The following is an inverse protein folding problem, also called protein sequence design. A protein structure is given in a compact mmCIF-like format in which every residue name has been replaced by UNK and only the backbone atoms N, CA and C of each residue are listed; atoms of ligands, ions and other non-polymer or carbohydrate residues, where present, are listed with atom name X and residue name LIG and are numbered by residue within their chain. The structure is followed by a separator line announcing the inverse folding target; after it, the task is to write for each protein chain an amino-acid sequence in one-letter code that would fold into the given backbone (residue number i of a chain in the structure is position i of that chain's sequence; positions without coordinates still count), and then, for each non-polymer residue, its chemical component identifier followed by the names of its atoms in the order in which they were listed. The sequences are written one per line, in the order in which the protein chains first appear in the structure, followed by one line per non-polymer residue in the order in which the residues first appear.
data_IF_951028531773
#
_entry.id   IF_951028531773
#
_cell.length_a   1.000
_cell.length_b   1.000
_cell.length_c   1.000
_cell.angle_alpha   90.00
_cell.angle_beta   90.00
_cell.angle_gamma   90.00
#
_symmetry.space_group_name_H-M   'P 1'
#
loop_
_entity.id
_entity.type
_entity.pdbx_description
1 polymer ?
#
# COMPACT_ATOMS: atom_id res chain seq x y z
N UNK A 1 -16.91 -73.43 -9.81
CA UNK A 1 -15.63 -72.73 -9.56
C UNK A 1 -15.33 -71.33 -10.55
N UNK A 2 -15.29 -70.05 -10.17
CA UNK A 2 -14.77 -69.75 -8.85
C UNK A 2 -15.60 -68.73 -8.24
N UNK A 3 -14.97 -68.69 -7.05
CA UNK A 3 -15.35 -67.39 -5.69
C UNK A 3 -14.49 -66.47 -5.95
N UNK A 4 -15.44 -65.22 -5.59
CA UNK A 4 -14.59 -63.99 -4.93
C UNK A 4 -15.44 -63.06 -5.54
N UNK A 5 -16.36 -61.95 -4.26
CA UNK A 5 -15.96 -61.54 -2.93
C UNK A 5 -17.02 -59.93 -3.41
N UNK A 6 -17.45 -59.08 -2.36
CA UNK A 6 -18.56 -59.50 -1.20
C UNK A 6 -19.18 -58.37 -1.15
N UNK A 7 -20.29 -58.20 -1.32
CA UNK A 7 -20.81 -56.88 -0.58
C UNK A 7 -21.16 -56.62 0.75
N UNK A 8 -20.39 -55.63 1.43
CA UNK A 8 -20.87 -55.37 2.92
C UNK A 8 -22.00 -54.57 2.93
N UNK A 9 -23.08 -54.97 3.62
CA UNK A 9 -23.81 -55.10 4.33
C UNK A 9 -23.85 -54.80 5.49
N UNK A 10 -24.91 -53.26 6.12
CA UNK A 10 -24.61 -53.05 7.52
C UNK A 10 -24.62 -53.65 8.55
N UNK A 11 -24.00 -53.75 9.73
CA UNK A 11 -24.58 -54.15 11.17
C UNK A 11 -23.95 -53.36 12.73
N UNK A 12 -24.67 -52.25 12.69
CA UNK A 12 -24.62 -51.73 14.15
C UNK A 12 -24.88 -52.16 15.38
N UNK A 13 -24.10 -51.61 16.20
CA UNK A 13 -24.20 -51.41 17.60
C UNK A 13 -23.18 -52.39 18.51
N UNK A 14 -22.30 -51.51 19.00
CA UNK A 14 -21.69 -51.89 20.35
C UNK A 14 -21.43 -50.55 21.12
N UNK A 15 -22.15 -50.23 22.63
CA UNK A 15 -22.30 -49.61 23.59
C UNK A 15 -20.55 -49.10 23.78
N UNK A 16 -20.24 -47.54 23.88
CA UNK A 16 -19.11 -47.37 23.96
C UNK A 16 -19.80 -46.11 25.49
N UNK A 17 -18.89 -46.17 26.69
CA UNK A 17 -19.52 -45.35 28.07
C UNK A 17 -18.88 -44.03 27.46
N UNK A 18 -20.50 -43.28 28.54
CA UNK A 18 -20.68 -41.63 28.32
C UNK A 18 -20.11 -41.12 29.26
N UNK A 19 -19.33 -41.79 30.32
CA UNK A 19 -18.72 -40.93 31.68
C UNK A 19 -17.27 -39.97 31.41
N UNK A 20 -16.62 -40.98 30.23
CA UNK A 20 -15.00 -40.29 29.84
C UNK A 20 -14.94 -39.02 29.51
N UNK A 21 -16.15 -37.99 29.12
CA UNK A 21 -15.94 -36.78 28.30
C UNK A 21 -16.62 -36.08 28.96
N UNK A 22 -17.21 -36.11 30.53
CA UNK A 22 -17.14 -34.89 31.32
C UNK A 22 -16.38 -34.38 32.31
N UNK A 23 -15.46 -34.90 32.64
CA UNK A 23 -14.35 -34.91 33.51
C UNK A 23 -13.15 -33.76 32.98
N UNK A 24 -12.97 -33.74 31.42
CA UNK A 24 -12.56 -32.88 30.35
C UNK A 24 -12.94 -31.58 30.71
N UNK A 25 -14.71 -31.17 30.65
CA UNK A 25 -15.07 -29.77 30.73
C UNK A 25 -15.00 -29.10 32.51
N UNK A 26 -14.94 -30.14 33.48
CA UNK A 26 -15.10 -29.34 34.76
C UNK A 26 -14.56 -28.13 35.49
N UNK A 27 -13.41 -28.26 35.13
CA UNK A 27 -12.47 -27.95 35.45
C UNK A 27 -11.63 -25.94 34.88
N UNK A 28 -12.13 -25.25 34.10
CA UNK A 28 -12.05 -23.77 33.89
C UNK A 28 -13.48 -23.04 34.07
N UNK A 29 -13.35 -22.64 35.51
CA UNK A 29 -14.43 -21.92 35.57
C UNK A 29 -13.64 -20.78 35.53
N UNK A 30 -12.93 -20.13 34.84
CA UNK A 30 -12.62 -18.72 34.70
C UNK A 30 -12.81 -17.49 35.62
N UNK A 31 -12.14 -17.95 37.03
CA UNK A 31 -12.66 -16.61 37.39
C UNK A 31 -12.93 -15.34 36.83
N UNK A 32 -14.10 -14.31 36.81
CA UNK A 32 -14.41 -13.31 36.16
C UNK A 32 -13.38 -12.41 37.13
N UNK A 33 -12.72 -11.70 36.39
CA UNK A 33 -11.94 -10.53 36.91
C UNK A 33 -12.77 -9.82 37.77
N UNK A 34 -12.58 -9.26 38.87
CA UNK A 34 -13.16 -8.21 39.69
C UNK A 34 -13.08 -6.82 39.67
N UNK A 35 -14.43 -6.42 39.70
CA UNK A 35 -14.48 -5.07 39.20
C UNK A 35 -13.29 -4.28 39.42
N UNK A 36 -12.58 -3.96 40.45
CA UNK A 36 -11.40 -3.11 40.58
C UNK A 36 -10.22 -3.89 39.54
N UNK A 37 -9.89 -5.08 39.33
CA UNK A 37 -8.98 -5.54 38.35
C UNK A 37 -9.77 -5.26 36.94
N UNK A 38 -11.00 -4.99 36.40
CA UNK A 38 -11.16 -4.65 35.21
C UNK A 38 -11.09 -3.18 35.23
N UNK A 39 -11.25 -2.43 36.20
CA UNK A 39 -11.43 -1.01 35.87
C UNK A 39 -9.37 -0.59 36.30
N UNK A 40 -8.78 -1.35 36.75
CA UNK A 40 -7.45 -1.18 36.27
C UNK A 40 -6.55 -1.74 35.02
N UNK A 41 -7.31 -2.89 34.66
CA UNK A 41 -6.94 -3.13 33.19
C UNK A 41 -7.71 -2.07 31.97
N UNK A 42 -8.37 -1.32 32.61
CA UNK A 42 -9.53 -0.51 31.72
C UNK A 42 -8.32 0.65 31.72
N UNK A 43 -7.64 1.23 32.74
CA UNK A 43 -6.93 1.92 32.91
C UNK A 43 -5.81 1.67 32.55
N UNK A 44 -5.01 0.37 32.56
CA UNK A 44 -3.39 0.31 31.86
C UNK A 44 -3.79 0.32 30.68
N UNK A 45 -4.80 -0.33 30.24
CA UNK A 45 -5.01 0.10 28.34
C UNK A 45 -5.20 1.77 28.09
N UNK A 46 -6.00 2.38 28.79
CA UNK A 46 -6.13 3.90 28.63
C UNK A 46 -4.77 4.52 28.39
N UNK A 47 -4.11 3.77 29.47
CA UNK A 47 -2.55 4.28 29.56
C UNK A 47 -1.80 4.19 28.51
N UNK A 48 -2.10 2.60 28.09
CA UNK A 48 -0.72 1.88 26.71
C UNK A 48 -1.45 3.16 25.36
N UNK A 49 -2.77 3.25 25.35
CA UNK A 49 -3.91 4.06 24.24
C UNK A 49 -3.18 5.22 24.17
N UNK A 50 -3.23 6.20 25.77
CA UNK A 50 -2.20 7.48 25.16
C UNK A 50 -0.71 7.47 25.20
N UNK A 51 -0.07 6.15 24.96
CA UNK A 51 1.04 6.25 24.86
C UNK A 51 2.26 5.57 23.68
N UNK A 52 1.12 4.91 23.17
CA UNK A 52 1.54 4.66 21.32
C UNK A 52 1.84 5.96 20.58
N UNK A 53 3.05 5.95 20.18
CA UNK A 53 3.18 7.01 19.25
C UNK A 53 2.47 6.68 17.78
N UNK A 54 1.95 7.40 17.32
CA UNK A 54 0.98 6.86 16.22
C UNK A 54 2.11 7.00 15.21
N UNK A 55 1.65 5.67 14.16
CA UNK A 55 3.09 5.37 13.02
C UNK A 55 3.43 6.65 12.20
N UNK A 56 2.87 7.90 12.60
CA UNK A 56 3.10 9.22 12.18
C UNK A 56 3.92 9.64 12.86
N UNK A 57 4.09 9.27 14.54
CA UNK A 57 5.05 10.05 15.28
C UNK A 57 6.63 9.19 15.34
N UNK A 58 6.20 7.93 15.13
CA UNK A 58 7.38 6.96 15.48
C UNK A 58 8.16 6.97 13.81
N UNK A 59 7.49 7.44 12.77
CA UNK A 59 8.51 7.86 11.38
C UNK A 59 8.86 9.53 11.80
N UNK A 60 8.55 10.05 12.69
CA UNK A 60 8.59 11.29 12.61
C UNK A 60 7.43 12.85 12.28
N UNK A 61 6.37 12.19 11.99
CA UNK A 61 5.71 13.01 11.21
C UNK A 61 4.47 13.63 11.94
N UNK A 62 4.41 13.23 13.46
CA UNK A 62 3.81 14.19 14.43
C UNK A 62 3.83 15.46 14.66
N UNK A 63 3.00 16.00 13.85
CA UNK A 63 2.30 17.17 13.53
C UNK A 63 1.77 17.58 15.30
N UNK A 64 2.81 17.78 15.90
CA UNK A 64 2.46 18.74 17.37
C UNK A 64 1.73 20.02 16.48
N UNK A 65 0.35 20.12 17.16
CA UNK A 65 -0.37 21.23 16.66
C UNK A 65 -0.34 22.63 16.42
N UNK A 66 1.08 23.20 17.03
CA UNK A 66 1.35 24.40 17.23
C UNK A 66 2.45 24.80 16.54
N UNK A 67 3.21 23.46 15.61
CA UNK A 67 4.47 24.11 14.78
C UNK A 67 4.13 24.00 13.38
N UNK A 68 3.79 25.49 13.01
CA UNK A 68 4.08 25.55 10.94
C UNK A 68 5.48 25.16 10.51
N UNK A 69 6.13 24.29 11.22
CA UNK A 69 7.49 23.86 10.52
C UNK A 69 7.25 22.50 10.24
N UNK A 70 7.40 22.39 8.70
CA UNK A 70 7.70 20.86 8.33
C UNK A 70 9.28 20.43 8.53
N UNK A 71 9.16 19.49 9.80
CA UNK A 71 10.51 18.94 9.97
C UNK A 71 10.89 17.81 9.01
N UNK A 72 11.83 18.28 8.67
CA UNK A 72 12.14 16.78 7.82
C UNK A 72 12.80 15.57 8.87
N UNK A 73 12.70 14.42 8.42
CA UNK A 73 12.90 13.03 8.94
C UNK A 73 14.57 13.46 9.35
N UNK A 74 14.58 12.84 10.66
CA UNK A 74 16.17 12.77 10.95
C UNK A 74 16.32 11.35 10.13
N UNK A 75 17.56 11.18 9.28
CA UNK A 75 18.07 10.15 8.52
C UNK A 75 18.44 9.20 9.67
N UNK A 76 17.55 8.52 10.68
CA UNK A 76 18.74 7.84 11.39
C UNK A 76 18.55 5.88 11.42
N UNK A 77 18.53 5.57 10.18
CA UNK A 77 18.45 4.38 9.63
C UNK A 77 19.27 4.13 8.80
N UNK A 78 20.06 3.21 8.88
CA UNK A 78 21.70 2.55 8.07
C UNK A 78 21.15 1.55 7.03
N UNK A 79 19.85 1.19 7.25
CA UNK A 79 19.40 -0.27 6.19
C UNK A 79 18.29 -0.10 6.23
N UNK A 80 17.70 -1.08 5.18
CA UNK A 80 16.38 -1.13 4.34
C UNK A 80 15.71 -2.29 5.49
N UNK A 81 16.76 -3.28 6.31
CA UNK A 81 15.65 -3.86 7.55
C UNK A 81 15.41 -2.99 8.66
N UNK A 82 16.32 -2.17 9.08
CA UNK A 82 16.11 -1.16 10.18
C UNK A 82 14.95 -0.56 9.84
N UNK A 83 14.70 0.21 8.58
CA UNK A 83 13.44 0.67 8.00
C UNK A 83 12.16 0.04 8.56
N UNK A 84 12.17 -1.12 8.03
CA UNK A 84 11.15 -2.29 7.85
C UNK A 84 10.91 -2.58 9.40
N UNK A 85 11.80 -2.86 10.72
CA UNK A 85 11.64 -2.89 11.74
C UNK A 85 11.31 -1.63 12.62
N UNK A 86 11.66 -0.36 12.29
CA UNK A 86 10.36 0.52 12.97
C UNK A 86 9.43 0.86 12.32
N UNK A 87 9.20 0.19 11.10
CA UNK A 87 7.74 0.47 10.21
C UNK A 87 6.93 -0.72 11.17
N UNK A 88 7.25 -1.82 11.44
CA UNK A 88 6.65 -2.54 12.36
C UNK A 88 6.31 -2.57 14.08
N UNK A 89 7.64 -2.12 14.37
CA UNK A 89 7.34 -0.62 15.88
C UNK A 89 6.05 -0.21 15.93
N UNK A 90 6.23 0.48 15.06
CA UNK A 90 5.24 1.67 14.55
C UNK A 90 3.66 1.32 14.84
N UNK A 91 3.75 -0.20 14.37
CA UNK A 91 2.66 -1.38 14.30
C UNK A 91 1.76 -1.07 12.73
N UNK A 92 2.48 -0.40 12.05
CA UNK A 92 2.42 -0.91 10.61
C UNK A 92 2.60 -2.35 10.27
N UNK A 93 2.08 -2.94 11.08
CA UNK A 93 1.80 -4.65 11.29
C UNK A 93 1.23 -5.34 9.58
N UNK A 94 -0.28 -4.44 9.46
CA UNK A 94 -1.15 -4.52 8.56
C UNK A 94 -1.59 -3.74 7.79
N UNK A 95 -0.96 -3.69 6.86
CA UNK A 95 -1.33 -2.28 5.57
C UNK A 95 -1.56 -3.49 4.10
N UNK A 96 -2.66 -2.87 3.19
CA UNK A 96 -2.69 -2.54 1.97
C UNK A 96 -1.77 -1.89 1.35
N UNK A 97 -1.32 -2.15 0.29
CA UNK A 97 -0.56 -1.02 -0.62
C UNK A 97 -1.01 -0.81 -1.82
N UNK A 98 -1.26 0.43 -2.11
CA UNK A 98 -2.06 1.02 -3.93
C UNK A 98 -0.68 1.70 -4.39
N UNK A 99 -0.27 1.30 -5.55
CA UNK A 99 0.59 2.20 -6.27
C UNK A 99 -0.20 2.87 -7.63
N UNK A 100 0.34 3.88 -7.35
CA UNK A 100 -0.11 5.01 -8.93
C UNK A 100 1.48 5.49 -9.46
N UNK A 101 1.69 4.94 -10.87
CA UNK A 101 2.79 5.89 -11.70
C UNK A 101 2.30 6.77 -12.80
N UNK A 102 3.16 7.76 -12.02
CA UNK A 102 2.80 8.89 -13.26
C UNK A 102 3.23 8.70 -15.16
N UNK A 103 2.77 8.53 -15.73
CA UNK A 103 3.00 8.55 -17.02
C UNK A 103 2.63 9.89 -17.72
N UNK A 104 3.26 11.15 -17.57
CA UNK A 104 2.60 11.93 -18.33
C UNK A 104 3.91 12.25 -19.32
N UNK A 105 4.24 13.55 -19.62
CA UNK A 105 5.08 14.15 -21.18
C UNK A 105 6.42 14.54 -20.12
N UNK A 106 6.29 15.09 -19.37
CA UNK A 106 7.03 15.70 -18.60
C UNK A 106 8.36 14.79 -18.38
N UNK A 107 8.16 13.85 -17.85
CA UNK A 107 9.34 12.32 -17.74
C UNK A 107 10.62 12.00 -18.98
N UNK A 108 9.60 12.81 -20.21
CA UNK A 108 10.51 12.73 -21.52
C UNK A 108 12.01 13.85 -21.31
N UNK A 109 12.07 15.05 -20.89
CA UNK A 109 12.33 15.83 -20.71
C UNK A 109 13.07 16.27 -18.93
N UNK A 110 12.57 15.65 -17.55
CA UNK A 110 12.75 15.68 -17.08
C UNK A 110 14.01 15.07 -16.52
N UNK A 111 14.79 14.27 -17.13
CA UNK A 111 16.10 13.57 -17.08
C UNK A 111 16.77 14.31 -17.53
N UNK A 112 17.07 15.69 -18.30
CA UNK A 112 18.07 16.34 -18.95
C UNK A 112 19.22 16.51 -17.86
N UNK A 113 18.99 16.75 -16.34
CA UNK A 113 20.09 16.54 -15.50
C UNK A 113 20.43 15.77 -15.21
N UNK A 114 19.41 14.76 -14.64
CA UNK A 114 19.57 13.75 -13.42
C UNK A 114 19.57 12.37 -13.83
N UNK A 115 19.25 12.00 -15.45
CA UNK A 115 19.39 11.13 -15.84
C UNK A 115 20.11 10.92 -17.79
N UNK A 116 21.09 11.83 -17.69
CA UNK A 116 21.78 11.68 -18.78
C UNK A 116 20.96 12.42 -19.99
N UNK A 117 20.40 13.17 -20.06
CA UNK A 117 19.58 13.51 -21.07
C UNK A 117 18.29 12.30 -21.64
N UNK A 118 17.87 11.57 -20.61
CA UNK A 118 16.80 10.30 -21.46
C UNK A 118 15.79 10.45 -20.33
N UNK A 119 14.54 10.13 -21.15
CA UNK A 119 13.35 9.74 -20.74
C UNK A 119 13.69 9.04 -19.43
N UNK A 120 12.70 9.66 -18.37
CA UNK A 120 12.75 8.99 -17.14
C UNK A 120 12.27 7.54 -16.93
N UNK A 121 11.36 6.82 -17.93
CA UNK A 121 10.70 5.73 -18.14
C UNK A 121 11.54 4.88 -19.11
N UNK A 122 12.77 5.44 -19.14
CA UNK A 122 13.33 4.40 -20.58
C UNK A 122 14.09 3.29 -19.96
N UNK A 123 13.12 2.18 -20.63
CA UNK A 123 13.66 0.77 -20.02
C UNK A 123 14.92 0.33 -20.79
N UNK A 124 15.77 -0.28 -20.23
CA UNK A 124 16.90 -1.29 -20.69
C UNK A 124 16.23 -2.69 -20.18
N UNK A 125 16.34 -3.75 -21.50
CA UNK A 125 16.02 -4.74 -21.23
C UNK A 125 16.80 -5.53 -20.38
N UNK A 126 16.37 -6.64 -19.44
CA UNK A 126 17.42 -7.01 -18.02
C UNK A 126 18.06 -6.33 -17.45
N UNK A 127 17.47 -4.84 -17.56
CA UNK A 127 18.34 -4.00 -15.90
C UNK A 127 17.21 -3.60 -15.06
N UNK A 128 17.20 -3.02 -13.98
CA UNK A 128 16.67 -1.90 -13.26
C UNK A 128 17.43 -0.89 -13.94
N UNK A 129 17.41 0.26 -14.35
CA UNK A 129 18.25 1.19 -15.01
C UNK A 129 17.48 2.59 -14.53
N UNK A 130 16.38 2.59 -14.45
CA UNK A 130 15.22 4.07 -14.55
C UNK A 130 15.01 4.48 -13.23
N UNK A 131 14.42 6.02 -12.57
CA UNK A 131 14.35 5.93 -11.95
C UNK A 131 13.23 5.28 -11.20
N UNK A 132 12.00 5.32 -12.18
CA UNK A 132 10.93 4.95 -11.54
C UNK A 132 10.51 3.15 -11.01
N UNK A 133 11.66 2.16 -11.89
CA UNK A 133 11.88 0.44 -12.04
C UNK A 133 13.23 0.56 -10.68
N UNK A 134 13.87 1.62 -10.49
CA UNK A 134 14.59 1.93 -8.89
C UNK A 134 13.96 1.96 -7.58
N UNK A 135 12.83 2.89 -8.13
CA UNK A 135 11.66 3.14 -7.02
C UNK A 135 10.90 2.19 -6.42
N UNK A 136 10.49 1.52 -7.61
CA UNK A 136 9.64 0.26 -7.48
C UNK A 136 10.17 -0.96 -6.79
N UNK A 137 11.69 -0.85 -6.85
CA UNK A 137 12.79 -1.97 -6.37
C UNK A 137 12.90 -1.67 -4.80
N UNK A 138 12.97 -0.48 -4.51
CA UNK A 138 13.51 -0.64 -3.10
C UNK A 138 12.27 -0.50 -2.26
N UNK A 139 11.44 0.23 -2.72
CA UNK A 139 10.00 0.20 -2.05
C UNK A 139 9.31 -1.26 -1.47
N UNK A 140 9.70 -2.59 -2.48
CA UNK A 140 9.26 -3.71 -2.95
C UNK A 140 10.49 -4.17 -1.41
N UNK A 141 11.71 -3.98 -1.55
CA UNK A 141 12.35 -4.50 -0.08
C UNK A 141 12.29 -4.07 1.05
N UNK A 142 11.65 -3.23 0.92
CA UNK A 142 11.49 -2.40 2.37
C UNK A 142 9.88 -2.48 2.55
N UNK A 143 8.71 -2.50 1.85
CA UNK A 143 7.45 -2.40 2.46
C UNK A 143 6.61 -3.60 1.88
N UNK A 144 7.35 -4.74 1.13
CA UNK A 144 6.59 -5.88 0.81
C UNK A 144 6.45 -7.22 2.09
N UNK A 145 6.97 -7.14 3.11
CA UNK A 145 6.83 -7.47 4.56
C UNK A 145 5.65 -6.94 4.89
N UNK A 146 5.29 -6.04 4.68
CA UNK A 146 3.89 -5.38 5.78
C UNK A 146 2.65 -5.57 4.81
N UNK A 147 2.69 -6.37 3.20
CA UNK A 147 2.07 -5.82 2.70
C UNK A 147 0.87 -7.63 3.12
N UNK A 148 -0.53 -7.36 3.20
CA UNK A 148 -1.21 -8.63 3.72
C UNK A 148 -1.57 -9.82 3.10
N UNK A 149 -1.21 -9.34 2.13
CA UNK A 149 -1.99 -10.59 0.89
C UNK A 149 -0.95 -10.37 -0.21
N UNK A 150 -0.01 -9.85 -0.22
CA UNK A 150 0.86 -9.98 -1.51
C UNK A 150 -0.04 -8.67 -2.51
N UNK A 151 -1.41 -8.66 -2.60
CA UNK A 151 -1.90 -8.34 -4.11
C UNK A 151 -2.17 -6.77 -3.68
N UNK A 152 -1.14 -5.87 -4.54
CA UNK A 152 -1.35 -4.40 -5.05
C UNK A 152 -1.46 -4.41 -6.05
N UNK A 153 -2.94 -3.21 -6.09
CA UNK A 153 -3.51 -2.78 -6.64
C UNK A 153 -2.85 -1.22 -7.45
N UNK A 154 -2.32 -1.87 -8.78
CA UNK A 154 -1.36 -0.86 -9.70
C UNK A 154 -2.05 -0.12 -10.43
N UNK A 155 -1.81 1.25 -10.92
CA UNK A 155 -2.13 2.19 -11.70
C UNK A 155 -1.08 3.37 -12.08
N UNK A 156 -2.13 3.59 -13.62
CA UNK A 156 -1.06 4.39 -14.13
C UNK A 156 -2.01 5.34 -14.62
N UNK A 157 -1.38 6.87 -14.36
CA UNK A 157 -2.20 8.28 -14.84
C UNK A 157 -1.36 9.22 -15.54
N UNK A 158 -2.27 10.15 -16.20
CA UNK A 158 -1.42 10.94 -17.08
C UNK A 158 -0.92 10.51 -18.66
N UNK A 159 -1.46 9.47 -18.88
CA UNK A 159 -1.05 8.77 -20.21
C UNK A 159 -2.30 9.48 -21.13
N UNK A 160 -1.73 8.85 -22.48
CA UNK A 160 -2.60 9.99 -23.58
C UNK A 160 -4.38 9.03 -23.77
N UNK A 161 -4.13 8.22 -23.25
CA UNK A 161 -5.78 6.77 -22.93
C UNK A 161 -6.28 7.34 -21.91
N UNK A 162 -6.41 7.94 -20.49
CA UNK A 162 -6.33 8.29 -19.43
C UNK A 162 -6.94 9.96 -18.95
N UNK A 163 -5.59 10.46 -20.06
CA UNK A 163 -5.67 12.23 -19.71
C UNK A 163 -5.60 12.12 -18.29
N UNK A 164 -6.08 13.69 -17.75
CA UNK A 164 -6.19 13.82 -16.75
C UNK A 164 -7.41 13.87 -15.06
N UNK A 165 -8.05 12.82 -16.46
CA UNK A 165 -9.46 12.73 -15.37
C UNK A 165 -9.83 11.13 -14.93
N UNK A 166 -8.68 10.21 -15.17
CA UNK A 166 -8.88 8.73 -15.16
C UNK A 166 -7.10 8.60 -14.65
N UNK A 167 -7.29 7.40 -14.19
CA UNK A 167 -6.34 6.03 -13.63
C UNK A 167 -6.59 4.93 -14.58
N UNK A 168 -6.08 4.67 -15.40
CA UNK A 168 -5.86 2.52 -15.99
C UNK A 168 -4.70 1.87 -15.43
N UNK A 169 -5.72 0.98 -15.00
CA UNK A 169 -5.42 -0.53 -14.52
C UNK A 169 -4.43 -1.44 -15.10
N UNK A 170 -3.02 -1.68 -13.86
CA UNK A 170 -1.99 -2.24 -14.73
C UNK A 170 -2.47 -3.87 -15.19
N UNK A 171 -3.65 -4.33 -14.66
CA UNK A 171 -4.60 -5.38 -15.59
C UNK A 171 -5.69 -5.09 -16.21
N UNK A 172 -5.79 -5.48 -17.18
CA UNK A 172 -7.28 -5.12 -17.91
C UNK A 172 -8.11 -5.85 -17.48
N UNK A 173 -8.09 -6.58 -16.85
CA UNK A 173 -9.74 -7.00 -15.66
C UNK A 173 -9.39 -6.50 -14.26
N UNK A 174 -9.06 -5.28 -13.77
CA UNK A 174 -8.98 -4.94 -12.70
C UNK A 174 -7.86 -5.20 -11.58
N UNK A 175 -8.04 -6.73 -11.49
CA UNK A 175 -7.06 -7.25 -10.91
C UNK A 175 -5.54 -7.00 -10.25
N UNK A 176 -5.42 -6.95 -8.65
CA UNK A 176 -4.54 -6.42 -8.50
C UNK A 176 -2.67 -7.12 -8.85
N UNK A 177 -1.75 -6.56 -8.54
CA UNK A 177 -0.66 -7.34 -9.27
C UNK A 177 -0.19 -8.64 -7.80
N UNK A 178 0.44 -9.43 -8.11
CA UNK A 178 0.84 -10.21 -7.08
C UNK A 178 2.68 -9.69 -6.85
N UNK A 179 2.69 -9.08 -5.48
CA UNK A 179 3.95 -8.68 -5.35
C UNK A 179 4.53 -7.79 -6.33
N UNK A 180 5.90 -6.87 -5.51
CA UNK A 180 6.61 -6.13 -6.53
C UNK A 180 7.14 -6.32 -7.53
N UNK A 181 7.30 -7.34 -7.70
CA UNK A 181 7.55 -8.59 -9.54
C UNK A 181 7.15 -8.06 -10.07
N UNK A 182 5.53 -8.88 -9.69
CA UNK A 182 4.58 -8.09 -10.83
C UNK A 182 4.79 -6.64 -11.29
N UNK A 183 4.30 -5.73 -10.37
CA UNK A 183 4.28 -4.69 -10.46
C UNK A 183 5.44 -4.19 -11.81
N UNK A 184 6.75 -4.76 -11.25
CA UNK A 184 7.74 -4.03 -12.45
C UNK A 184 7.75 -5.10 -13.58
N UNK A 185 7.22 -5.94 -13.18
CA UNK A 185 7.29 -6.74 -15.09
C UNK A 185 5.74 -5.72 -15.78
N UNK A 186 4.96 -5.46 -15.05
CA UNK A 186 3.61 -4.62 -15.84
C UNK A 186 4.10 -3.82 -16.06
N UNK A 187 5.08 -2.54 -15.06
CA UNK A 187 5.60 -1.10 -15.46
C UNK A 187 6.45 -1.51 -17.18
N UNK A 188 7.08 -2.42 -16.47
CA UNK A 188 7.72 -2.33 -18.49
C UNK A 188 7.26 -2.21 -19.33
N UNK A 189 6.45 -3.41 -18.93
CA UNK A 189 4.73 -3.58 -20.79
C UNK A 189 4.55 -1.98 -20.73
N UNK A 190 4.32 -1.28 -19.84
CA UNK A 190 3.54 -0.05 -20.44
C UNK A 190 4.23 0.88 -20.52
N UNK A 191 5.81 1.11 -19.99
CA UNK A 191 6.60 1.89 -20.14
C UNK A 191 7.42 2.07 -21.80
N UNK A 192 7.15 0.61 -22.24
CA UNK A 192 7.53 0.53 -24.02
C UNK A 192 6.33 0.69 -24.69
N UNK A 193 5.44 0.95 -24.29
CA UNK A 193 3.94 1.00 -25.21
C UNK A 193 2.91 2.15 -25.12
N UNK A 194 3.43 3.30 -24.01
CA UNK A 194 2.32 4.19 -24.05
C UNK A 194 2.78 5.11 -24.60
N UNK A 195 2.04 6.24 -25.07
CA UNK A 195 2.28 7.62 -25.45
C UNK A 195 2.05 8.66 -24.02
N UNK A 196 2.77 9.50 -24.11
CA UNK A 196 2.97 10.18 -22.49
C UNK A 196 2.01 11.56 -22.97
N UNK A 197 0.95 11.87 -21.87
CA UNK A 197 0.43 12.90 -22.27
C UNK A 197 0.75 14.07 -21.18
N UNK A 198 -0.81 15.03 -20.69
CA UNK A 198 -0.65 15.50 -19.63
C UNK A 198 -1.91 16.26 -19.94
N UNK A 199 -2.11 17.18 -18.91
CA UNK A 199 -1.86 17.58 -17.52
C UNK A 199 -1.35 16.57 -16.66
N UNK A 200 -0.45 16.31 -15.37
CA UNK A 200 -0.32 16.39 -14.27
C UNK A 200 -1.42 16.48 -13.06
N UNK A 201 -2.16 15.16 -13.13
CA UNK A 201 -3.22 15.41 -11.97
C UNK A 201 -3.21 13.89 -11.39
N UNK A 202 -3.13 13.96 -9.82
CA UNK A 202 -3.28 13.29 -8.70
C UNK A 202 -4.58 12.57 -8.18
N UNK A 203 -5.54 13.55 -8.56
CA UNK A 203 -6.66 13.56 -8.11
C UNK A 203 -7.46 12.31 -8.43
N UNK A 204 -7.26 11.56 -9.76
CA UNK A 204 -8.09 10.37 -10.09
C UNK A 204 -6.90 9.45 -9.07
N UNK A 205 -6.38 9.49 -8.92
CA UNK A 205 -5.18 8.44 -8.20
C UNK A 205 -5.53 8.11 -6.71
N UNK A 206 -5.45 9.71 -6.07
CA UNK A 206 -6.09 10.36 -4.88
C UNK A 206 -7.69 8.75 -4.56
N UNK A 207 -8.73 9.49 -5.77
CA UNK A 207 -9.82 9.04 -5.47
C UNK A 207 -10.18 7.70 -5.70
N UNK A 208 -8.95 6.97 -6.46
CA UNK A 208 -9.26 5.53 -6.72
C UNK A 208 -8.51 4.85 -5.48
N UNK A 209 -7.69 5.63 -4.95
CA UNK A 209 -7.24 5.32 -3.42
C UNK A 209 -7.93 4.72 -2.56
N UNK A 210 -8.99 5.72 -2.71
CA UNK A 210 -10.15 6.21 -1.91
C UNK A 210 -11.33 5.24 -1.71
N UNK A 211 -11.92 5.18 -3.08
CA UNK A 211 -12.87 3.44 -3.18
C UNK A 211 -12.06 2.44 -2.84
N UNK A 212 -10.82 1.99 -3.25
CA UNK A 212 -10.21 0.73 -2.95
C UNK A 212 -9.90 0.72 -1.05
N UNK A 213 -9.97 1.83 -0.12
CA UNK A 213 -9.46 1.86 0.75
C UNK A 213 -11.30 1.86 1.80
N UNK A 214 -12.29 2.21 0.91
CA UNK A 214 -14.21 2.00 1.34
C UNK A 214 -14.50 0.94 1.44
N UNK A 215 -13.71 0.27 0.06
CA UNK A 215 -14.24 -1.10 -0.56
C UNK A 215 -13.71 -2.03 0.62
N UNK A 216 -12.39 -1.93 0.76
CA UNK A 216 -11.38 -3.03 1.37
C UNK A 216 -11.37 -3.13 3.15
N UNK A 217 -12.19 -1.64 3.69
CA UNK A 217 -12.28 -1.55 5.17
C UNK A 217 -11.10 -1.72 5.75
N UNK A 218 -9.74 -1.50 5.29
CA UNK A 218 -8.86 -1.87 6.21
C UNK A 218 -7.56 -0.88 5.88
N UNK A 219 -6.50 0.00 6.51
CA UNK A 219 -5.39 0.97 6.76
C UNK A 219 -4.50 0.24 4.95
N UNK A 220 -4.74 1.06 4.54
CA UNK A 220 -3.72 1.24 3.31
C UNK A 220 -2.89 2.73 3.08
N UNK A 221 -1.71 2.01 2.58
CA UNK A 221 -0.66 3.16 2.19
C UNK A 221 -0.92 3.61 0.52
N UNK A 222 -1.17 4.14 0.13
CA UNK A 222 -0.72 5.00 -0.91
C UNK A 222 0.48 5.84 -1.37
N UNK A 223 1.32 5.05 -2.74
CA UNK A 223 2.38 4.86 -2.90
C UNK A 223 2.41 5.66 -4.18
N UNK A 224 2.78 7.38 -4.83
CA UNK A 224 2.37 7.67 -5.79
C UNK A 224 4.21 7.98 -6.01
N UNK A 225 4.81 7.63 -7.64
CA UNK A 225 5.54 7.80 -8.19
C UNK A 225 5.33 8.54 -9.27
N UNK A 226 6.17 9.86 -9.02
CA UNK A 226 5.84 10.55 -10.05
C UNK A 226 7.09 11.82 -10.48
N UNK A 227 7.63 12.49 -11.24
CA UNK A 227 8.53 13.37 -11.80
C UNK A 227 8.28 14.87 -10.96
N UNK A 228 7.66 14.92 -10.57
CA UNK A 228 7.23 16.29 -9.84
C UNK A 228 6.58 17.62 -10.71
N UNK A 229 6.51 17.43 -11.70
CA UNK A 229 5.22 18.43 -12.52
C UNK A 229 3.99 18.65 -12.07
N UNK A 230 3.69 19.32 -11.07
CA UNK A 230 2.12 19.22 -10.77
C UNK A 230 1.82 20.82 -11.43
N UNK A 231 0.04 20.58 -12.60
CA UNK A 231 -0.07 21.38 -13.09
C UNK A 231 -0.62 22.53 -12.17
N UNK A 232 0.13 23.16 -11.55
CA UNK A 232 -0.01 24.33 -10.59
C UNK A 232 -1.33 25.13 -11.06
N UNK A 233 -2.35 25.34 -10.97
CA UNK A 233 -3.98 26.58 -10.88
C UNK A 233 -3.18 27.54 -11.05
N UNK A 234 -1.78 28.00 -10.48
CA UNK A 234 -1.61 29.37 -10.43
C UNK A 234 -1.03 30.03 -11.91
N UNK A 235 -0.80 28.77 -13.23
CA UNK A 235 -0.64 29.62 -14.32
C UNK A 235 -1.88 30.06 -14.90
N UNK A 236 -2.60 29.26 -14.75
CA UNK A 236 -4.31 30.16 -15.02
C UNK A 236 -4.45 31.38 -14.47
N UNK A 237 -4.52 31.66 -13.42
CA UNK A 237 -4.44 32.79 -12.59
C UNK A 237 -3.34 34.35 -12.93
N UNK A 238 -2.38 33.70 -13.65
CA UNK A 238 -1.36 34.53 -13.92
C UNK A 238 -1.45 35.44 -15.79
N UNK A 239 -2.67 34.24 -16.37
CA UNK A 239 -3.03 34.30 -17.89
C UNK A 239 -4.63 35.34 -17.97
N UNK A 240 -5.23 34.93 -16.53
CA UNK A 240 -6.16 35.58 -16.49
C UNK A 240 -6.56 36.97 -15.46
N UNK A 241 -4.98 37.22 -14.78
CA UNK A 241 -5.20 38.44 -14.23
C UNK A 241 -3.82 39.71 -15.13
N UNK A 242 -3.54 38.97 -16.11
CA UNK A 242 -2.42 39.63 -17.66
C UNK A 242 -3.01 40.54 -18.25
N UNK A 243 -4.50 40.44 -18.77
CA UNK A 243 -5.17 41.39 -19.52
C UNK A 243 -6.23 42.67 -19.16
N UNK A 244 -5.81 43.10 -17.83
CA UNK A 244 -6.42 43.88 -17.51
C UNK A 244 -5.36 45.37 -16.60
N UNK A 245 -5.51 46.06 -16.87
CA UNK A 245 -4.66 47.70 -16.36
C UNK A 245 -3.67 47.88 -17.27
N UNK A 246 -2.79 48.64 -18.08
CA UNK A 246 -2.92 49.52 -18.04
C UNK A 246 -2.16 50.40 -19.52
N UNK A 247 -2.95 50.91 -20.64
CA UNK A 247 -2.99 52.37 -21.37
C UNK A 247 -4.33 52.62 -21.78
#
# INVERSE_FOLDING_TARGET
MLRRNDNLELKAGTSYDHDSYSIYYRDKREKKPSESEELENATVRKRRLKHQPSLLALLGLSHTYNDRSFCAIEDHFHSFTEVSEACKRAGLENCGLIIGIDFTASNEWQGRKTFGSQCLHKVIPGRIYNPYQKVVSIIGQTLEPFDDDNLIPTYGFGDSTTNDEDVFSFHSNGNACKGFSEVLQKYNEYATKLQFSGPTNFEPIINKAIEIVKLRKSYHILIIIADGQVTEEHELFRLSLGHRNIL
#
